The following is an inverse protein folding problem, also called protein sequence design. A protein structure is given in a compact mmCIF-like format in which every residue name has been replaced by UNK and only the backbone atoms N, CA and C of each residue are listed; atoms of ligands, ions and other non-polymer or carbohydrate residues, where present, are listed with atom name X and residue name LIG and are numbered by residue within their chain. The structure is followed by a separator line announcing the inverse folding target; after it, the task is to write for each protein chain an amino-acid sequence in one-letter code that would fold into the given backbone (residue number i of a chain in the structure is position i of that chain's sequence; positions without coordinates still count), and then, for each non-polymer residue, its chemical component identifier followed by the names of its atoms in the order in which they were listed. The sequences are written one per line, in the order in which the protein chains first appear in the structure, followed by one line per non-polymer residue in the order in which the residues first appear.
data_IF_288233009819
#
_entry.id   IF_288233009819
#
_cell.length_a   1.000
_cell.length_b   1.000
_cell.length_c   1.000
_cell.angle_alpha   90.00
_cell.angle_beta   90.00
_cell.angle_gamma   90.00
#
_symmetry.space_group_name_H-M   'P 1'
#
loop_
_entity.id
_entity.type
_entity.pdbx_description
1 polymer ?
#
# COMPACT_ATOMS: atom_id res chain seq x y z
N UNK A 1 -3.35 -30.58 -6.71
CA UNK A 1 -3.89 -29.67 -5.44
C UNK A 1 -3.22 -29.98 -4.37
N UNK A 2 -2.34 -31.18 -4.26
CA UNK A 2 -1.56 -31.80 -3.79
C UNK A 2 0.14 -30.49 -3.31
N UNK A 3 0.43 -30.26 -4.45
CA UNK A 3 1.45 -28.80 -4.20
C UNK A 3 1.56 -28.17 -3.85
N UNK A 4 -0.16 -27.46 -3.93
CA UNK A 4 -0.33 -26.02 -3.42
C UNK A 4 -0.38 -26.56 -1.87
N UNK A 5 -0.86 -27.60 -1.57
CA UNK A 5 -1.22 -27.96 -0.19
C UNK A 5 -0.17 -27.89 0.81
N UNK A 6 1.42 -28.60 0.20
CA UNK A 6 2.43 -28.81 0.73
C UNK A 6 3.13 -27.31 0.95
N UNK A 7 2.82 -26.47 -0.53
CA UNK A 7 3.52 -25.29 -0.40
C UNK A 7 3.26 -24.41 0.81
N UNK A 8 1.29 -24.26 1.02
CA UNK A 8 0.93 -23.60 2.11
C UNK A 8 1.38 -24.21 3.09
N UNK A 9 1.76 -25.04 3.27
CA UNK A 9 1.70 -25.67 5.49
C UNK A 9 3.14 -25.67 5.46
N UNK A 10 4.20 -25.85 4.55
CA UNK A 10 5.59 -25.33 4.66
C UNK A 10 5.59 -23.85 5.12
N UNK A 11 4.75 -22.60 4.26
CA UNK A 11 4.78 -21.23 4.77
C UNK A 11 4.32 -21.57 6.60
N UNK A 12 3.11 -21.91 6.88
CA UNK A 12 2.43 -21.70 8.03
C UNK A 12 3.24 -22.40 9.23
N UNK A 13 3.82 -23.37 8.88
CA UNK A 13 4.23 -24.25 10.03
C UNK A 13 6.31 -23.75 9.70
N UNK A 14 6.69 -22.63 8.77
CA UNK A 14 7.82 -21.88 9.07
C UNK A 14 8.04 -20.95 10.19
N UNK A 15 8.76 -21.49 11.32
CA UNK A 15 8.84 -20.94 12.55
C UNK A 15 9.70 -19.90 12.52
N UNK A 16 10.78 -19.71 12.01
CA UNK A 16 11.54 -18.25 11.32
C UNK A 16 10.49 -17.69 10.82
N UNK A 17 10.16 -17.93 9.74
CA UNK A 17 8.90 -17.00 8.54
C UNK A 17 7.75 -16.43 9.59
N UNK A 18 7.08 -16.89 10.76
CA UNK A 18 6.16 -16.87 11.64
C UNK A 18 6.88 -16.15 12.54
N UNK A 19 8.33 -16.16 12.81
CA UNK A 19 8.56 -14.77 13.37
C UNK A 19 9.27 -13.81 13.13
N UNK A 20 9.55 -13.70 11.88
CA UNK A 20 9.97 -12.64 11.10
C UNK A 20 8.41 -12.03 11.13
N UNK A 21 7.41 -12.35 10.34
CA UNK A 21 6.16 -11.79 10.55
C UNK A 21 5.46 -11.18 11.40
N UNK A 22 5.85 -11.89 12.60
CA UNK A 22 5.69 -11.17 14.00
C UNK A 22 6.15 -10.16 14.54
N UNK A 23 7.50 -9.78 14.03
CA UNK A 23 8.39 -9.04 13.74
C UNK A 23 8.04 -7.88 13.53
N UNK A 24 7.59 -7.80 11.87
CA UNK A 24 7.23 -7.45 11.25
C UNK A 24 6.11 -6.62 11.68
N UNK A 25 4.99 -7.11 11.79
CA UNK A 25 3.76 -6.78 12.19
C UNK A 25 3.52 -5.63 13.40
N UNK A 26 4.66 -6.19 14.59
CA UNK A 26 4.99 -5.76 15.76
C UNK A 26 5.25 -4.49 15.90
N UNK A 27 6.37 -4.05 14.98
CA UNK A 27 6.92 -2.66 14.96
C UNK A 27 7.29 -2.18 13.46
N UNK A 28 6.50 -2.83 11.98
CA UNK A 28 6.20 -1.76 11.35
C UNK A 28 4.69 -1.56 11.27
N UNK A 29 4.57 -0.62 10.49
CA UNK A 29 3.38 0.38 10.14
C UNK A 29 3.27 0.81 8.46
N UNK A 30 2.32 0.79 7.78
CA UNK A 30 2.06 1.09 6.69
C UNK A 30 2.50 2.71 6.53
N UNK A 31 2.79 3.43 7.82
CA UNK A 31 3.58 4.89 7.60
C UNK A 31 4.25 5.07 8.90
N UNK A 32 5.32 5.90 8.31
CA UNK A 32 5.66 6.55 9.79
C UNK A 32 6.51 7.54 9.68
N UNK A 33 6.26 8.71 11.34
CA UNK A 33 6.49 9.70 11.34
C UNK A 33 7.93 9.81 12.11
N UNK A 34 8.89 10.14 11.85
CA UNK A 34 9.92 10.52 12.52
C UNK A 34 10.83 11.58 11.86
N UNK A 35 11.74 12.26 13.34
CA UNK A 35 12.28 13.42 13.21
C UNK A 35 11.59 14.97 11.89
N UNK A 36 10.26 14.42 12.08
CA UNK A 36 9.45 15.89 11.19
C UNK A 36 9.07 14.97 9.85
N UNK A 37 9.69 13.67 9.95
CA UNK A 37 9.56 13.62 7.85
C UNK A 37 8.32 12.10 7.92
N UNK A 38 7.67 12.36 6.93
CA UNK A 38 6.48 11.35 6.40
C UNK A 38 7.29 10.11 5.66
N UNK A 39 7.44 8.96 6.23
CA UNK A 39 8.04 7.99 5.39
C UNK A 39 6.49 7.00 5.25
N UNK A 40 6.53 6.51 4.06
CA UNK A 40 5.72 5.40 3.45
C UNK A 40 6.19 4.93 2.49
N UNK A 41 5.90 3.63 2.15
CA UNK A 41 6.33 2.51 0.75
C UNK A 41 5.76 3.16 -0.90
N UNK A 42 4.71 3.54 -1.15
CA UNK A 42 4.20 3.22 -2.43
C UNK A 42 3.79 4.89 -2.55
N UNK A 43 2.41 4.97 -2.46
CA UNK A 43 1.78 6.10 -2.57
C UNK A 43 0.70 6.96 -1.73
N UNK A 44 0.40 7.91 -1.41
CA UNK A 44 -0.91 8.50 -1.21
C UNK A 44 -1.82 8.41 -2.58
N UNK A 45 -3.13 7.18 -1.95
CA UNK A 45 -3.71 7.44 -3.46
C UNK A 45 -4.38 8.29 -3.92
N UNK A 46 -4.39 8.72 -5.00
CA UNK A 46 -5.40 10.15 -5.73
C UNK A 46 -5.92 9.84 -6.63
N UNK A 47 -7.17 11.01 -7.19
CA UNK A 47 -8.00 10.79 -7.98
C UNK A 47 -7.33 11.80 -9.23
N UNK A 48 -8.08 11.53 -10.30
CA UNK A 48 -7.56 12.76 -11.38
C UNK A 48 -7.22 14.26 -10.94
N UNK A 49 -8.28 14.60 -10.53
CA UNK A 49 -8.31 15.83 -9.83
C UNK A 49 -7.17 16.48 -8.94
N UNK A 50 -5.93 15.42 -8.18
CA UNK A 50 -5.24 15.87 -7.45
C UNK A 50 -6.13 15.43 -6.07
N UNK A 51 -6.95 15.27 -5.63
CA UNK A 51 -8.03 14.84 -4.23
C UNK A 51 -7.42 13.49 -3.78
N UNK A 52 -7.55 13.28 -2.62
CA UNK A 52 -7.50 12.13 -2.20
C UNK A 52 -8.37 11.44 -2.80
N UNK A 53 -8.10 10.31 -2.78
CA UNK A 53 -9.06 8.59 -3.61
C UNK A 53 -9.86 8.22 -2.34
N UNK A 54 -10.84 7.82 -2.67
CA UNK A 54 -11.67 6.93 -1.34
C UNK A 54 -12.11 6.20 -1.50
N UNK A 55 -11.54 5.26 -0.67
CA UNK A 55 -11.96 3.34 -0.78
C UNK A 55 -12.78 3.29 0.04
N UNK A 56 -13.98 2.67 -0.30
CA UNK A 56 -15.07 1.95 0.48
C UNK A 56 -14.07 0.76 1.38
N UNK A 57 -14.03 0.53 2.46
CA UNK A 57 -14.11 -0.44 3.44
C UNK A 57 -14.84 -1.10 4.20
N UNK A 58 -15.68 -2.10 3.81
CA UNK A 58 -16.75 -3.01 4.53
C UNK A 58 -17.91 -1.58 5.10
N UNK A 59 -18.31 -0.66 4.25
CA UNK A 59 -19.50 0.14 3.82
C UNK A 59 -19.02 1.46 4.47
N UNK A 60 -17.86 1.44 4.99
CA UNK A 60 -17.35 2.93 5.49
C UNK A 60 -16.40 3.49 4.03
N UNK A 61 -16.27 5.17 3.78
CA UNK A 61 -15.22 6.09 3.23
C UNK A 61 -14.07 6.04 3.79
N UNK A 62 -12.77 5.98 3.30
CA UNK A 62 -11.80 6.20 4.03
C UNK A 62 -10.68 6.86 2.88
N UNK A 63 -10.10 8.09 3.25
CA UNK A 63 -8.91 8.53 2.26
C UNK A 63 -7.64 8.95 3.05
N UNK A 64 -6.64 9.55 2.27
CA UNK A 64 -5.55 9.84 3.03
C UNK A 64 -5.09 8.94 4.31
N UNK A 65 -4.52 9.79 5.20
CA UNK A 65 -4.02 9.28 6.71
C UNK A 65 -5.13 8.01 7.34
N UNK A 66 -6.55 8.33 6.91
CA UNK A 66 -7.53 7.28 7.82
C UNK A 66 -7.44 6.00 6.77
N UNK A 67 -7.38 5.73 5.49
CA UNK A 67 -7.40 4.76 4.77
C UNK A 67 -5.73 4.24 5.31
N UNK A 68 -4.56 4.97 5.55
CA UNK A 68 -3.47 3.82 6.04
C UNK A 68 -3.81 3.16 7.54
N UNK A 69 -4.29 3.64 8.52
CA UNK A 69 -4.92 3.85 9.40
C UNK A 69 -5.85 2.06 9.76
N UNK A 70 -6.68 2.50 8.95
CA UNK A 70 -7.93 1.29 8.86
C UNK A 70 -7.25 0.03 7.95
N UNK A 71 -6.36 -0.20 7.03
CA UNK A 71 -5.48 -0.75 6.39
C UNK A 71 -5.13 -1.64 7.50
N UNK A 72 -3.83 -0.85 8.23
CA UNK A 72 -3.17 -1.19 8.96
C UNK A 72 -3.56 -1.92 10.41
N UNK A 73 -4.67 -1.43 10.36
CA UNK A 73 -5.65 -2.07 11.73
C UNK A 73 -5.93 -3.96 10.93
N UNK A 74 -6.38 -3.46 9.70
CA UNK A 74 -7.07 -4.79 9.72
C UNK A 74 -6.03 -5.84 9.10
N UNK A 75 -4.60 -5.44 8.68
CA UNK A 75 -3.51 -6.14 8.48
C UNK A 75 -3.14 -7.09 10.01
N UNK A 76 -3.19 -6.14 10.81
CA UNK A 76 -2.99 -6.87 12.18
C UNK A 76 -4.37 -7.79 12.69
N UNK A 77 -5.00 -7.67 12.41
CA UNK A 77 -6.35 -8.25 13.14
C UNK A 77 -6.21 -9.82 12.07
N UNK A 78 -5.42 -9.53 10.82
CA UNK A 78 -5.72 -10.70 9.89
C UNK A 78 -5.08 -11.57 10.84
N UNK A 79 -3.97 -11.60 11.71
CA UNK A 79 -2.58 -11.92 12.26
C UNK A 79 -2.85 -12.63 13.81
N UNK A 80 -3.13 -11.16 14.31
CA UNK A 80 -3.22 -11.10 16.21
C UNK A 80 -4.77 -11.51 16.89
N UNK A 81 -5.74 -11.46 15.89
CA UNK A 81 -6.98 -11.70 16.57
C UNK A 81 -7.35 -13.15 16.77
N UNK A 82 -7.87 -13.37 17.61
CA UNK A 82 -9.01 -14.62 18.59
C UNK A 82 -9.71 -15.34 17.40
N UNK A 83 -10.80 -14.17 16.85
CA UNK A 83 -11.60 -13.95 15.97
C UNK A 83 -11.43 -14.39 14.63
N UNK A 84 -12.16 -15.28 13.88
CA UNK A 84 -11.89 -15.93 12.71
C UNK A 84 -12.70 -14.92 11.48
N UNK A 85 -13.69 -14.14 11.91
CA UNK A 85 -14.48 -13.36 11.04
C UNK A 85 -13.33 -12.20 11.06
N UNK A 86 -12.78 -12.12 12.30
CA UNK A 86 -11.89 -10.51 11.94
C UNK A 86 -10.81 -10.74 10.82
N UNK A 87 -10.15 -12.16 11.28
CA UNK A 87 -9.07 -12.89 10.63
C UNK A 87 -9.25 -13.06 9.26
N UNK A 88 -10.31 -13.05 8.80
CA UNK A 88 -10.90 -13.91 7.64
C UNK A 88 -10.59 -11.70 6.83
N UNK A 89 -11.54 -11.10 7.60
CA UNK A 89 -11.54 -9.54 6.62
C UNK A 89 -10.28 -9.05 6.61
N UNK A 90 -9.34 -9.05 7.49
CA UNK A 90 -7.89 -9.03 7.81
C UNK A 90 -7.00 -9.41 6.18
N UNK A 91 -7.73 -10.74 6.00
CA UNK A 91 -6.64 -11.24 4.72
C UNK A 91 -7.06 -11.11 3.36
N UNK A 92 -8.70 -10.33 3.40
CA UNK A 92 -9.49 -9.99 2.13
C UNK A 92 -8.88 -8.43 2.09
N UNK A 93 -8.33 -7.99 3.28
CA UNK A 93 -7.71 -6.58 3.32
C UNK A 93 -5.86 -6.53 2.69
N UNK A 94 -5.61 -7.92 3.58
CA UNK A 94 -4.28 -8.42 2.68
C UNK A 94 -4.20 -8.20 1.32
N UNK A 95 -4.81 -8.75 0.73
CA UNK A 95 -5.17 -9.12 -0.40
C UNK A 95 -5.36 -8.04 -1.43
N UNK A 96 -6.43 -7.35 -1.31
CA UNK A 96 -6.69 -5.87 -1.44
C UNK A 96 -5.42 -5.10 -1.35
N UNK A 97 -4.65 -4.88 -0.33
CA UNK A 97 -3.31 -4.33 -0.27
C UNK A 97 -2.33 -4.30 -1.12
N UNK A 98 -2.36 -5.58 -1.80
CA UNK A 98 -1.31 -6.17 -2.97
C UNK A 98 -1.82 -5.85 -4.20
N UNK A 99 -2.80 -5.94 -4.56
CA UNK A 99 -3.27 -6.44 -6.12
C UNK A 99 -4.25 -5.25 -6.32
N UNK A 100 -5.23 -4.36 -5.41
CA UNK A 100 -6.27 -3.25 -5.43
C UNK A 100 -5.86 -2.20 -6.21
N UNK A 101 -6.42 -1.42 -7.05
CA UNK A 101 -6.84 -0.28 -7.06
C UNK A 101 -6.68 0.84 -5.90
N UNK A 102 -6.10 1.78 -5.73
CA UNK A 102 -6.36 2.70 -4.92
C UNK A 102 -5.30 1.88 -3.58
N UNK A 103 -4.32 0.99 -3.78
CA UNK A 103 -3.95 0.31 -2.90
C UNK A 103 -2.47 1.22 -2.61
N UNK A 104 -2.39 1.93 -1.09
CA UNK A 104 -1.30 2.80 -0.74
C UNK A 104 0.35 2.00 -1.01
N UNK A 105 0.19 0.61 -1.34
CA UNK A 105 1.92 -0.12 -0.93
C UNK A 105 1.65 -0.28 -2.62
N UNK A 106 0.76 -0.90 -3.67
CA UNK A 106 0.70 -1.19 -4.78
C UNK A 106 1.33 -0.11 -5.64
N UNK A 107 0.48 0.92 -5.75
CA UNK A 107 0.57 2.33 -6.15
C UNK A 107 0.00 2.44 -7.57
N UNK A 108 -0.53 1.69 -7.60
CA UNK A 108 -1.37 0.71 -9.34
C UNK A 108 -2.54 1.63 -9.32
N UNK A 109 -2.91 1.35 -10.40
CA UNK A 109 -4.47 1.74 -10.65
C UNK A 109 -4.98 0.42 -11.41
N UNK A 110 -3.78 -0.57 -12.37
CA UNK A 110 -4.34 -2.01 -12.80
C UNK A 110 -3.65 -3.04 -12.81
N UNK A 111 -3.81 -3.80 -12.25
CA UNK A 111 -2.64 -4.87 -12.14
C UNK A 111 -3.17 -5.42 -13.36
N UNK A 112 -1.80 -6.03 -13.97
CA UNK A 112 -1.53 -6.56 -15.58
C UNK A 112 -0.81 -8.08 -15.36
N UNK A 113 -0.82 -9.03 -14.44
CA UNK A 113 0.03 -9.96 -13.99
C UNK A 113 0.02 -10.88 -15.16
N UNK A 114 -1.51 -11.49 -15.06
CA UNK A 114 -1.78 -12.52 -15.87
C UNK A 114 -2.09 -12.42 -17.38
N UNK A 115 -2.27 -10.96 -17.53
CA UNK A 115 -2.54 -10.56 -18.88
C UNK A 115 -1.56 -10.55 -19.67
N UNK A 116 -0.18 -10.67 -18.85
CA UNK A 116 1.26 -10.56 -19.43
C UNK A 116 1.42 -11.84 -20.15
N UNK A 117 0.91 -12.91 -19.94
CA UNK A 117 1.30 -14.27 -19.49
C UNK A 117 0.54 -14.65 -21.03
N UNK A 118 -1.04 -14.53 -20.52
CA UNK A 118 -2.23 -15.08 -21.19
C UNK A 118 -2.74 -14.36 -22.81
N UNK A 119 -2.52 -12.84 -22.35
CA UNK A 119 -3.38 -12.21 -23.68
C UNK A 119 -2.21 -11.65 -24.40
N UNK A 120 -2.59 -11.35 -25.77
CA UNK A 120 -1.88 -10.58 -26.48
C UNK A 120 -1.64 -9.22 -26.76
N UNK A 121 -3.02 -8.48 -26.62
CA UNK A 121 -3.36 -6.96 -26.29
C UNK A 121 -2.12 -6.56 -25.78
N UNK A 122 -1.68 -5.56 -26.53
CA UNK A 122 -0.80 -4.52 -25.39
C UNK A 122 -1.49 -3.32 -24.27
N UNK A 123 -2.72 -3.00 -24.82
CA UNK A 123 -3.31 -2.26 -23.46
C UNK A 123 -3.35 -2.65 -22.28
N UNK A 124 -4.06 -4.56 -22.78
CA UNK A 124 -4.47 -5.04 -21.29
C UNK A 124 -2.95 -5.35 -20.41
N UNK A 125 -1.94 -5.61 -21.06
CA UNK A 125 -0.83 -5.52 -20.33
C UNK A 125 -0.25 -4.30 -19.22
N UNK A 126 -0.94 -2.91 -20.32
CA UNK A 126 -0.05 -1.93 -19.64
C UNK A 126 -0.37 -1.89 -17.66
N UNK A 127 0.09 -1.58 -17.15
CA UNK A 127 -0.16 -0.82 -15.90
C UNK A 127 0.11 0.33 -15.66
N UNK A 128 -0.86 1.66 -15.32
CA UNK A 128 -0.95 2.51 -14.90
C UNK A 128 -0.90 2.74 -13.61
N UNK A 129 0.41 4.05 -13.39
CA UNK A 129 0.67 4.50 -11.71
C UNK A 129 -0.60 5.38 -11.51
N UNK A 130 -0.43 5.55 -10.17
CA UNK A 130 -1.51 6.06 -9.34
C UNK A 130 -0.98 7.38 -9.78
N UNK A 131 -2.91 8.18 -9.27
CA UNK A 131 -2.51 9.57 -10.16
C UNK A 131 -1.40 10.53 -9.25
N UNK A 132 -1.10 9.55 -8.08
CA UNK A 132 0.09 10.06 -7.10
C UNK A 132 1.34 10.78 -7.63
N UNK A 133 1.72 10.26 -8.29
CA UNK A 133 2.68 10.23 -9.26
C UNK A 133 3.03 11.61 -10.52
N UNK A 134 1.69 11.80 -10.78
CA UNK A 134 1.76 12.78 -11.62
C UNK A 134 1.74 14.09 -10.74
N UNK A 135 1.10 14.04 -9.23
CA UNK A 135 1.72 15.28 -8.60
C UNK A 135 3.06 15.24 -7.91
N UNK A 136 4.10 14.18 -7.66
CA UNK A 136 4.42 14.26 -6.62
C UNK A 136 5.56 15.27 -6.78
N UNK A 137 5.84 16.05 -7.75
CA UNK A 137 6.65 17.43 -8.01
C UNK A 137 5.72 18.26 -7.58
N UNK A 138 4.66 18.59 -7.05
CA UNK A 138 4.22 19.88 -6.90
C UNK A 138 4.02 19.97 -5.49
N UNK A 139 4.84 20.89 -4.95
CA UNK A 139 4.82 21.95 -3.74
C UNK A 139 3.32 21.50 -2.70
N UNK A 140 2.56 22.16 -3.08
CA UNK A 140 0.96 21.91 -3.16
C UNK A 140 0.80 21.07 -2.42
N UNK A 141 1.32 19.86 -2.99
CA UNK A 141 0.46 18.48 -2.87
C UNK A 141 1.36 17.64 -1.89
N UNK A 142 2.83 18.32 -1.87
CA UNK A 142 3.42 17.92 -0.96
C UNK A 142 2.86 18.57 0.73
N UNK A 143 2.37 20.39 0.43
CA UNK A 143 1.84 20.38 1.65
C UNK A 143 1.01 19.55 1.93
N UNK A 144 -0.42 19.57 1.11
CA UNK A 144 -1.70 18.97 1.19
C UNK A 144 -1.20 17.66 2.30
N UNK A 145 -0.67 16.80 1.60
CA UNK A 145 -0.11 15.22 2.41
C UNK A 145 0.51 15.30 3.96
N UNK A 146 1.42 16.35 4.18
CA UNK A 146 2.18 16.59 5.23
C UNK A 146 1.14 17.14 6.38
N UNK A 147 0.14 17.97 5.76
CA UNK A 147 -1.23 18.31 6.83
C UNK A 147 -1.93 17.46 7.19
N UNK A 148 -2.10 16.34 6.01
CA UNK A 148 -3.06 15.31 6.41
C UNK A 148 -3.13 14.55 7.44
N UNK A 149 -1.41 14.42 7.19
CA UNK A 149 -0.90 13.32 8.48
C UNK A 149 -0.21 14.00 10.02
N UNK A 150 -0.67 15.51 9.66
CA UNK A 150 -0.50 16.28 11.11
C UNK A 150 0.79 17.10 11.34
N UNK A 151 1.78 17.25 10.27
CA UNK A 151 2.96 17.77 10.12
C UNK A 151 2.47 19.18 9.08
N UNK A 152 2.99 20.02 10.17
CA UNK A 152 2.89 21.13 9.51
C UNK A 152 3.95 22.85 9.65
N UNK A 153 5.17 22.12 9.65
CA UNK A 153 6.22 22.98 9.65
C UNK A 153 6.60 22.85 8.41
N UNK A 154 7.68 23.86 8.00
CA UNK A 154 8.29 24.35 6.76
C UNK A 154 9.48 23.38 6.65
N UNK A 155 9.51 22.97 7.30
CA UNK A 155 10.65 21.35 7.38
C UNK A 155 10.79 20.34 6.92
N UNK A 156 9.57 19.95 6.98
CA UNK A 156 8.94 18.16 6.94
C UNK A 156 9.08 17.89 5.48
N UNK A 157 9.76 16.86 5.23
CA UNK A 157 9.51 16.25 4.09
C UNK A 157 8.99 14.94 3.99
N UNK A 158 8.75 14.03 2.58
CA UNK A 158 8.05 13.32 2.24
C UNK A 158 9.08 12.16 1.93
N UNK A 159 9.41 11.04 2.11
CA UNK A 159 10.20 9.85 2.07
C UNK A 159 9.28 8.68 1.61
N UNK A 160 9.21 8.56 0.37
CA UNK A 160 8.71 7.43 -0.24
C UNK A 160 9.66 6.30 -1.00
N UNK A 161 8.81 5.51 -1.43
CA UNK A 161 10.08 4.26 -2.21
C UNK A 161 9.11 3.81 -3.35
N UNK A 162 9.02 2.51 -3.95
CA UNK A 162 8.40 1.31 -4.54
C UNK A 162 8.66 1.88 -6.21
N UNK A 163 8.65 2.89 -6.58
CA UNK A 163 9.00 3.61 -7.65
C UNK A 163 10.66 3.81 -7.93
N UNK A 164 11.32 3.50 -8.74
CA UNK A 164 12.74 4.02 -8.86
C UNK A 164 12.83 5.40 -9.31
N UNK A 165 13.65 6.22 -8.78
CA UNK A 165 14.27 7.10 -9.50
C UNK A 165 15.00 6.87 -11.16
N UNK A 166 14.16 7.32 -12.00
CA UNK A 166 14.97 7.75 -13.41
C UNK A 166 16.20 8.95 -13.16
N UNK A 167 17.27 9.10 -12.95
CA UNK A 167 18.42 10.05 -13.22
C UNK A 167 18.43 10.04 -14.83
N UNK A 168 17.95 11.60 -15.26
CA UNK A 168 18.52 11.46 -16.32
C UNK A 168 19.84 11.89 -16.52
N UNK A 169 20.37 11.40 -17.31
CA UNK A 169 21.91 11.92 -17.96
C UNK A 169 22.21 13.35 -18.51
N UNK A 170 22.66 13.37 -17.64
CA UNK A 170 23.79 14.72 -17.80
C UNK A 170 22.83 15.78 -16.58
N UNK A 171 22.17 15.73 -15.69
CA UNK A 171 21.94 16.69 -14.26
C UNK A 171 22.90 15.94 -12.84
#
# INVERSE_FOLDING_TARGET
EEVIQRLRSSFIHCEKLQTHVKLLLKKGSMYKIYNGNLLFHGCIPMRKDGSFAKVNIYGREYSGKALFDILDAYVRKAFFSGDEAEREKGRDIMWYIWTAPYSPLYGRRKMATFERYFLEEEELKTEKKNYYYDYINKPETADMILREFGLHDNINHIINGHVPVHRLRGE
#
